data_IF_245419337470
#
_entry.id   IF_245419337470
#
_cell.length_a   1.000
_cell.length_b   1.000
_cell.length_c   1.000
_cell.angle_alpha   90.00
_cell.angle_beta   90.00
_cell.angle_gamma   90.00
#
_symmetry.space_group_name_H-M   'P 1'
#
loop_
_entity.id
_entity.type
_entity.pdbx_description
1 polymer ?
#
# COMPACT_ATOMS: atom_id res chain seq x y z
N UNK A 1 4.30 -17.85 12.51
CA UNK A 1 3.98 -16.82 12.76
C UNK A 1 4.10 -16.33 11.78
N UNK A 2 3.47 -15.70 10.67
CA UNK A 2 3.82 -14.72 9.68
C UNK A 2 3.01 -13.54 10.34
N UNK A 3 3.70 -12.59 10.83
CA UNK A 3 3.47 -11.20 11.20
C UNK A 3 2.65 -10.37 10.10
N UNK A 4 1.54 -9.67 10.86
CA UNK A 4 0.83 -8.83 9.55
C UNK A 4 1.70 -7.30 9.26
N UNK A 5 2.15 -6.77 8.93
CA UNK A 5 2.83 -5.62 8.71
C UNK A 5 2.95 -4.78 7.45
N UNK A 6 2.79 -3.49 7.70
CA UNK A 6 2.87 -2.54 6.49
C UNK A 6 3.67 -1.39 6.91
N UNK A 7 4.25 -1.83 5.89
CA UNK A 7 5.62 -0.15 5.44
C UNK A 7 5.10 0.68 4.50
N UNK A 8 5.60 2.20 5.48
CA UNK A 8 4.89 3.38 4.33
C UNK A 8 6.43 3.63 4.17
N UNK A 9 6.23 3.78 2.22
CA UNK A 9 7.16 4.36 1.67
C UNK A 9 7.23 5.41 1.68
N UNK A 10 8.72 6.00 1.35
CA UNK A 10 8.67 7.34 1.34
C UNK A 10 8.33 7.72 -0.19
N UNK A 11 7.57 8.98 -0.62
CA UNK A 11 7.17 9.07 -1.72
C UNK A 11 6.44 7.85 -2.29
N UNK A 12 5.87 7.19 -1.71
CA UNK A 12 5.84 5.85 -2.26
C UNK A 12 4.29 5.00 -1.53
N UNK A 13 3.78 4.02 -2.23
CA UNK A 13 2.52 3.18 -2.00
C UNK A 13 3.10 2.39 -0.51
N UNK A 14 2.13 2.05 0.36
CA UNK A 14 2.23 1.06 1.48
C UNK A 14 2.13 -0.65 0.84
N UNK A 15 3.33 -0.84 1.21
CA UNK A 15 3.99 -2.26 1.31
C UNK A 15 3.19 -3.28 2.44
N UNK A 16 2.22 -3.44 2.23
CA UNK A 16 1.28 -4.46 3.03
C UNK A 16 1.34 -6.07 2.70
N UNK A 17 2.47 -6.38 4.06
CA UNK A 17 2.79 -8.13 4.27
C UNK A 17 2.04 -8.90 5.15
N UNK A 18 1.89 -10.13 4.69
CA UNK A 18 0.91 -11.16 6.30
C UNK A 18 -0.54 -10.51 6.14
N UNK A 19 -1.38 -9.84 5.26
CA UNK A 19 -2.43 -9.42 5.22
C UNK A 19 -3.09 -9.69 4.35
N UNK A 20 -5.02 -9.61 4.96
CA UNK A 20 -6.16 -10.16 4.03
C UNK A 20 -6.42 -9.06 3.23
N UNK A 21 -6.71 -8.33 2.42
CA UNK A 21 -6.87 -6.49 1.84
C UNK A 21 -8.62 -7.20 1.77
N UNK A 22 -9.33 -6.90 2.15
CA UNK A 22 -11.45 -6.64 1.99
C UNK A 22 -12.18 -5.11 1.43
N UNK A 23 -12.99 -5.80 0.70
CA UNK A 23 -13.27 -4.34 0.56
C UNK A 23 -14.61 -4.33 1.33
N UNK A 24 -15.21 -2.58 1.19
CA UNK A 24 -16.12 -1.78 2.42
C UNK A 24 -17.31 -3.33 2.70
N UNK A 25 -17.43 -4.34 1.86
CA UNK A 25 -18.15 -5.06 2.57
C UNK A 25 -17.82 -6.14 3.13
N UNK A 26 -16.47 -6.44 3.35
CA UNK A 26 -15.74 -7.87 3.27
C UNK A 26 -15.55 -8.60 2.94
N UNK A 27 -15.38 -8.47 1.61
CA UNK A 27 -14.90 -9.87 0.30
C UNK A 27 -13.56 -9.28 0.53
N UNK A 28 -12.84 -10.51 0.41
CA UNK A 28 -11.65 -10.51 0.32
C UNK A 28 -11.30 -10.14 -0.78
N UNK A 29 -9.82 -9.48 -1.66
CA UNK A 29 -9.65 -9.26 -3.10
C UNK A 29 -8.39 -10.11 -3.30
N UNK A 30 -8.42 -10.86 -4.24
CA UNK A 30 -7.85 -11.12 -4.52
C UNK A 30 -5.56 -10.62 -4.72
N UNK A 31 -5.00 -10.84 -3.92
CA UNK A 31 -3.69 -10.51 -3.29
C UNK A 31 -2.73 -11.39 -3.73
N UNK A 32 -1.14 -11.09 -3.22
CA UNK A 32 -0.45 -12.05 -3.60
C UNK A 32 -0.01 -11.93 -1.85
N UNK A 33 0.66 -12.73 -1.10
CA UNK A 33 1.56 -12.18 -0.17
C UNK A 33 2.10 -10.81 0.38
N UNK A 34 2.26 -10.10 -0.25
CA UNK A 34 2.93 -9.09 -0.50
C UNK A 34 2.18 -8.07 -1.54
N UNK A 35 1.58 -6.94 -1.12
CA UNK A 35 0.86 -5.99 -1.72
C UNK A 35 1.25 -4.35 -1.72
N UNK A 36 1.34 -3.72 -2.86
CA UNK A 36 1.20 -2.13 -2.70
C UNK A 36 0.32 -1.81 -3.01
N UNK A 37 -0.22 -1.14 -1.74
CA UNK A 37 -1.70 -0.01 -1.54
C UNK A 37 -1.09 1.54 -2.18
N UNK A 38 -2.18 1.84 -2.98
CA UNK A 38 -2.13 3.18 -3.25
C UNK A 38 -2.51 4.22 -2.11
N UNK A 39 -1.50 5.17 -2.07
CA UNK A 39 -1.46 5.99 -1.07
C UNK A 39 -1.70 7.77 -2.01
N UNK A 40 -1.27 8.30 -2.97
CA UNK A 40 -0.67 9.26 -3.63
C UNK A 40 -2.82 9.59 -4.15
N UNK A 41 -3.84 8.55 -4.27
CA UNK A 41 -4.54 8.88 -4.97
C UNK A 41 -4.33 8.82 -6.46
N UNK A 42 -3.58 8.86 -7.18
CA UNK A 42 -3.68 9.21 -8.13
C UNK A 42 -3.54 7.59 -9.41
N UNK A 43 -3.54 6.64 -8.20
CA UNK A 43 -3.26 5.11 -9.53
C UNK A 43 -4.84 4.94 -10.21
N UNK A 44 -5.15 4.51 -11.46
CA UNK A 44 -5.97 4.07 -12.24
C UNK A 44 -6.31 3.00 -11.93
N UNK A 45 -4.80 1.61 -10.67
CA UNK A 45 -5.57 0.91 -10.98
C UNK A 45 -6.17 0.47 -9.03
N UNK A 46 -6.84 1.36 -8.75
CA UNK A 46 -7.23 1.65 -7.26
C UNK A 46 -7.80 -0.10 -6.75
N UNK A 47 -7.36 -0.43 -5.31
CA UNK A 47 -6.63 -0.02 -4.27
C UNK A 47 -4.82 -0.21 -4.52
N UNK A 48 -4.72 -0.66 -5.48
CA UNK A 48 -3.35 -1.01 -5.71
C UNK A 48 -2.65 0.07 -6.56
N UNK A 49 -0.99 0.41 -6.38
CA UNK A 49 -0.37 1.00 -6.81
C UNK A 49 -0.16 0.64 -8.17
N UNK A 50 -0.27 1.84 -9.29
CA UNK A 50 0.69 1.65 -10.21
C UNK A 50 1.68 2.37 -10.59
N UNK A 51 1.90 3.01 -9.91
CA UNK A 51 3.29 3.88 -10.13
C UNK A 51 3.14 5.30 -10.42
N UNK A 52 1.78 5.68 -10.96
CA UNK A 52 1.84 7.33 -10.47
C UNK A 52 2.07 8.31 -9.83
N UNK A 53 2.31 7.93 -8.34
CA UNK A 53 3.00 8.37 -7.52
C UNK A 53 4.47 9.49 -7.95
N UNK A 54 5.10 8.93 -8.60
CA UNK A 54 6.13 9.05 -9.15
C UNK A 54 6.67 10.48 -9.43
N UNK A 55 7.41 11.31 -8.55
CA UNK A 55 7.45 12.85 -9.00
C UNK A 55 6.31 13.60 -8.70
N UNK A 56 5.07 12.81 -8.20
CA UNK A 56 3.95 13.75 -7.73
C UNK A 56 3.43 13.34 -5.81
N UNK A 57 3.96 12.73 -5.45
CA UNK A 57 4.15 12.51 -4.19
C UNK A 57 4.76 13.23 -3.15
N UNK A 58 5.13 13.64 -2.14
CA UNK A 58 6.00 14.34 -1.71
C UNK A 58 5.63 13.93 0.32
N UNK A 59 6.27 12.84 0.32
CA UNK A 59 5.60 12.12 1.77
C UNK A 59 6.95 11.56 2.22
N UNK A 60 7.50 11.94 3.49
CA UNK A 60 8.35 11.36 4.40
C UNK A 60 8.22 11.17 5.85
N UNK A 61 8.18 9.94 5.91
CA UNK A 61 7.21 8.91 6.80
C UNK A 61 8.39 7.87 8.01
N UNK A 62 9.62 8.84 7.81
CA UNK A 62 10.48 8.06 8.61
C UNK A 62 10.18 8.46 10.06
N UNK A 63 10.21 7.68 11.02
CA UNK A 63 10.50 7.18 11.88
C UNK A 63 11.77 8.21 12.54
N UNK A 64 11.46 9.20 13.34
CA UNK A 64 12.82 9.94 14.37
C UNK A 64 12.87 9.15 15.46
N UNK A 65 14.51 8.83 15.74
CA UNK A 65 14.98 7.98 16.52
C UNK A 65 14.44 8.75 18.01
#
# INVERSE_FOLDING_TARGET
MKMAEIKVLDDGPLLASGVTVVDGEGNPLKTKEQVYLCRCGLSANKPFCNGAHKGKLDSKVRAQP
#
